data_IF_366876726281
#
_entry.id   IF_366876726281
#
_cell.length_a   1.000
_cell.length_b   1.000
_cell.length_c   1.000
_cell.angle_alpha   90.00
_cell.angle_beta   90.00
_cell.angle_gamma   90.00
#
_symmetry.space_group_name_H-M   'P 1'
#
loop_
_entity.id
_entity.type
_entity.pdbx_description
1 polymer ?
#
# COMPACT_ATOMS: atom_id res chain seq x y z
N UNK A 1 -12.77 5.23 21.61
CA UNK A 1 -11.63 4.05 21.27
C UNK A 1 -10.47 4.63 21.78
N UNK A 2 -9.61 3.87 23.03
CA UNK A 2 -8.84 4.61 23.28
C UNK A 2 -7.38 4.06 22.34
N UNK A 3 -7.15 4.58 21.14
CA UNK A 3 -5.70 4.86 20.79
C UNK A 3 -4.50 4.51 21.55
N UNK A 4 -4.62 4.60 22.84
CA UNK A 4 -3.43 5.04 24.33
C UNK A 4 -2.81 3.11 24.17
N UNK A 5 -1.96 3.07 23.57
CA UNK A 5 -0.83 2.24 23.96
C UNK A 5 -0.28 1.55 22.29
N UNK A 6 -1.08 2.16 21.08
CA UNK A 6 -1.19 1.98 19.57
C UNK A 6 -0.18 2.79 18.94
N UNK A 7 -0.28 4.37 19.46
CA UNK A 7 0.49 4.91 18.77
C UNK A 7 1.40 5.94 19.85
N UNK A 8 2.45 5.64 20.40
CA UNK A 8 3.47 6.29 21.41
C UNK A 8 3.50 7.39 21.25
N UNK A 9 3.20 7.98 23.02
CA UNK A 9 3.39 9.28 23.06
C UNK A 9 4.52 10.45 22.85
N UNK A 10 5.54 9.09 22.17
CA UNK A 10 7.06 10.03 22.42
C UNK A 10 7.08 10.17 20.77
N UNK A 11 6.17 9.90 19.72
CA UNK A 11 6.17 10.31 18.85
C UNK A 11 5.61 11.82 18.34
N UNK A 12 4.96 12.58 19.23
CA UNK A 12 4.84 13.68 19.08
C UNK A 12 3.66 14.05 18.26
N UNK A 13 2.58 12.98 17.68
CA UNK A 13 1.79 13.29 16.81
C UNK A 13 1.10 13.82 16.86
N UNK A 14 0.13 15.16 16.66
CA UNK A 14 -0.70 15.69 16.72
C UNK A 14 -1.88 14.88 16.02
N UNK A 15 -3.14 14.95 16.39
CA UNK A 15 -4.61 14.25 15.75
C UNK A 15 -5.00 15.48 14.93
N UNK A 16 -4.90 15.05 13.77
CA UNK A 16 -5.67 16.59 12.60
C UNK A 16 -6.88 16.21 12.51
N UNK A 17 -7.59 14.39 12.03
CA UNK A 17 -8.99 14.76 12.37
C UNK A 17 -9.37 13.27 12.95
N UNK A 18 -10.82 13.25 13.63
CA UNK A 18 -11.16 12.29 14.18
C UNK A 18 -12.45 12.28 13.39
N UNK A 19 -12.81 11.31 12.60
CA UNK A 19 -14.11 10.52 12.51
C UNK A 19 -14.89 8.93 13.26
N UNK A 20 -16.18 9.51 13.93
CA UNK A 20 -16.28 7.85 14.46
C UNK A 20 -17.86 8.26 14.31
N UNK A 21 -18.44 7.11 13.74
CA UNK A 21 -19.73 6.72 13.43
C UNK A 21 -19.67 5.65 13.02
N UNK A 22 -20.78 4.75 13.54
CA UNK A 22 -21.20 3.21 13.71
C UNK A 22 -21.03 2.79 11.94
N UNK A 23 -20.41 2.39 11.42
CA UNK A 23 -19.56 1.41 11.23
C UNK A 23 -18.00 1.92 11.23
N UNK A 24 -17.71 2.99 10.85
CA UNK A 24 -16.33 3.46 10.76
C UNK A 24 -15.52 4.22 11.49
N UNK A 25 -14.44 4.09 11.91
CA UNK A 25 -13.51 5.42 12.51
C UNK A 25 -12.42 5.57 11.92
N UNK A 26 -12.21 6.94 11.82
CA UNK A 26 -10.43 7.38 11.16
C UNK A 26 -10.08 7.90 12.21
N UNK A 27 -8.97 7.90 12.25
CA UNK A 27 -7.98 9.12 12.52
C UNK A 27 -6.94 9.36 12.02
N UNK A 28 -6.80 10.78 11.33
CA UNK A 28 -5.73 11.36 10.95
C UNK A 28 -4.74 11.91 11.71
N UNK A 29 -3.58 12.07 11.41
CA UNK A 29 -2.42 12.41 12.14
C UNK A 29 -1.14 13.30 11.30
N UNK A 30 -1.16 14.21 12.08
CA UNK A 30 -0.39 16.00 11.16
C UNK A 30 0.92 14.97 10.71
N UNK A 31 1.36 13.67 10.67
CA UNK A 31 2.96 13.38 10.32
C UNK A 31 2.32 12.78 9.04
N UNK A 32 1.18 12.00 8.28
CA UNK A 32 0.20 11.93 7.58
C UNK A 32 -0.08 10.32 7.24
N UNK A 33 -0.08 9.81 8.70
CA UNK A 33 -0.36 8.29 9.25
C UNK A 33 -2.34 8.75 9.13
N UNK A 34 -2.39 8.14 8.94
CA UNK A 34 -4.01 7.77 8.92
C UNK A 34 -4.25 6.29 8.96
N UNK A 35 -5.34 6.30 10.39
CA UNK A 35 -5.57 4.82 10.88
C UNK A 35 -7.24 4.88 10.80
N UNK A 36 -7.42 3.60 9.63
CA UNK A 36 -9.07 3.40 9.46
C UNK A 36 -9.37 2.01 10.32
N UNK A 37 -10.74 1.93 10.81
CA UNK A 37 -11.13 0.73 11.16
C UNK A 37 -12.22 0.88 11.13
N UNK A 38 -13.17 -0.54 10.20
CA UNK A 38 -14.10 -0.90 9.85
C UNK A 38 -14.67 -2.05 10.59
N UNK A 39 -15.77 -2.81 10.27
CA UNK A 39 -16.21 -3.97 10.44
C UNK A 39 -15.57 -5.16 10.44
N UNK A 40 -14.81 -5.07 9.65
CA UNK A 40 -14.08 -6.31 9.24
C UNK A 40 -12.82 -6.01 8.87
N UNK A 41 -12.29 -4.60 8.62
CA UNK A 41 -10.79 -4.02 8.38
C UNK A 41 -10.41 -3.42 9.00
N UNK A 42 -9.27 -3.83 9.51
CA UNK A 42 -8.01 -2.52 9.77
C UNK A 42 -6.82 -2.17 8.66
N UNK A 43 -6.83 -0.81 8.38
CA UNK A 43 -5.98 -0.34 7.58
C UNK A 43 -4.99 0.93 8.11
N UNK A 44 -3.83 0.57 7.56
CA UNK A 44 -2.92 1.51 8.35
C UNK A 44 -2.16 2.54 6.69
N UNK A 45 -2.19 3.78 6.65
CA UNK A 45 -1.74 4.27 5.91
C UNK A 45 -0.88 5.56 6.47
N UNK A 46 0.29 5.50 5.17
CA UNK A 46 1.01 6.94 5.62
C UNK A 46 1.22 7.59 4.03
N UNK A 47 0.96 8.59 3.56
CA UNK A 47 0.88 9.52 2.75
C UNK A 47 1.99 10.20 2.57
N UNK A 48 2.64 10.04 3.39
CA UNK A 48 3.76 11.19 3.46
C UNK A 48 4.96 10.75 2.78
N UNK A 49 5.36 11.29 0.98
CA UNK A 49 6.26 10.34 0.61
C UNK A 49 7.54 10.60 0.81
N UNK A 50 7.81 11.94 1.49
CA UNK A 50 8.94 11.79 1.99
C UNK A 50 9.58 11.14 2.96
N UNK A 51 8.85 10.55 3.94
CA UNK A 51 9.75 9.88 4.94
C UNK A 51 10.01 8.55 4.03
N UNK A 52 9.61 7.60 3.11
CA UNK A 52 9.91 6.43 2.71
C UNK A 52 9.38 5.24 2.84
N UNK A 53 9.15 4.14 2.99
CA UNK A 53 9.08 3.19 3.63
C UNK A 53 9.72 2.56 4.83
N UNK A 54 10.46 2.82 4.44
CA UNK A 54 11.57 2.50 5.88
C UNK A 54 11.92 3.33 6.84
N UNK A 55 11.17 4.70 6.68
CA UNK A 55 10.52 5.83 8.00
C UNK A 55 9.32 5.61 8.54
N UNK A 56 7.94 4.80 7.78
CA UNK A 56 7.22 4.73 7.66
C UNK A 56 7.33 3.98 8.97
N UNK A 57 5.64 4.17 9.76
CA UNK A 57 5.30 3.78 10.64
C UNK A 57 3.82 2.70 10.97
N UNK A 58 3.88 2.60 9.66
CA UNK A 58 2.69 1.63 9.10
C UNK A 58 2.47 0.37 9.54
N UNK A 59 3.81 -0.48 9.44
CA UNK A 59 3.72 -1.75 9.99
C UNK A 59 3.91 -1.26 11.35
N UNK A 60 4.34 -0.56 12.10
CA UNK A 60 4.91 -0.69 13.61
C UNK A 60 3.64 -0.34 14.77
N UNK A 61 2.45 0.79 14.06
CA UNK A 61 1.14 0.53 14.55
C UNK A 61 0.12 -0.19 14.39
N UNK A 62 0.18 -0.93 12.35
CA UNK A 62 -0.85 -1.97 12.52
C UNK A 62 -0.33 -3.30 13.62
N UNK A 63 1.20 -3.84 13.62
CA UNK A 63 1.08 -4.40 14.82
C UNK A 63 0.76 -5.21 15.90
N UNK A 64 1.07 -3.32 16.21
CA UNK A 64 0.66 -3.01 17.88
C UNK A 64 -0.73 -2.97 18.07
N UNK A 65 -1.39 -2.70 16.63
CA UNK A 65 -2.78 -2.56 16.92
C UNK A 65 -3.59 -4.64 16.99
N UNK A 66 -2.76 -5.51 16.48
CA UNK A 66 -3.29 -6.74 16.31
C UNK A 66 -2.92 -7.27 17.69
N UNK A 67 -1.57 -6.70 18.40
CA UNK A 67 -1.15 -7.04 19.64
C UNK A 67 -2.52 -6.92 20.52
N UNK A 68 -2.44 -5.56 20.58
CA UNK A 68 -3.81 -5.04 21.45
C UNK A 68 -5.00 -5.67 21.80
N UNK A 69 -5.29 -6.57 20.45
CA UNK A 69 -6.69 -7.36 20.11
C UNK A 69 -6.54 -8.70 19.78
N UNK A 70 -5.69 -9.58 20.48
CA UNK A 70 -5.17 -11.11 20.11
C UNK A 70 -6.83 -11.98 20.17
N UNK A 71 -7.73 -11.77 20.67
CA UNK A 71 -9.34 -12.48 20.40
C UNK A 71 -9.74 -12.10 19.17
N UNK A 72 -8.64 -10.80 18.30
CA UNK A 72 -9.58 -10.94 17.00
C UNK A 72 -9.25 -11.72 16.18
N UNK A 73 -10.45 -12.22 15.33
CA UNK A 73 -9.88 -13.26 14.01
C UNK A 73 -9.44 -12.85 13.02
N UNK A 74 -8.28 -12.74 12.67
CA UNK A 74 -7.47 -12.57 11.60
C UNK A 74 -7.57 -13.15 10.37
N UNK A 75 -8.22 -12.95 9.03
CA UNK A 75 -8.58 -14.04 8.46
C UNK A 75 -7.45 -13.80 7.11
N UNK A 76 -6.61 -12.64 7.06
CA UNK A 76 -5.60 -11.89 6.37
C UNK A 76 -4.77 -10.67 6.94
N UNK A 77 -3.98 -11.09 5.87
CA UNK A 77 -2.55 -9.62 6.21
C UNK A 77 -2.58 -8.93 5.01
N UNK A 78 -1.84 -8.05 4.99
CA UNK A 78 -1.11 -7.54 4.12
C UNK A 78 -0.22 -6.12 3.69
N UNK A 79 0.67 -6.32 3.23
CA UNK A 79 1.49 -4.68 2.84
C UNK A 79 1.30 -4.42 1.60
N UNK A 80 0.75 -2.52 1.10
CA UNK A 80 0.62 -2.39 0.14
C UNK A 80 1.67 -1.28 -0.24
N UNK A 81 2.00 -0.97 -1.31
CA UNK A 81 2.68 -0.15 -1.79
C UNK A 81 2.44 0.61 -3.42
N UNK A 82 3.00 1.82 -3.09
CA UNK A 82 2.04 2.56 -4.40
C UNK A 82 3.29 3.29 -5.03
N UNK A 83 3.86 3.69 -6.33
CA UNK A 83 4.61 4.28 -6.95
C UNK A 83 4.29 5.37 -7.86
N UNK A 84 4.61 6.51 -8.14
CA UNK A 84 4.34 7.03 -9.20
C UNK A 84 5.97 7.31 -10.25
N UNK A 85 5.43 6.69 -10.90
CA UNK A 85 6.70 7.15 -12.33
C UNK A 85 6.71 8.08 -13.26
N UNK A 86 7.05 9.20 -13.39
CA UNK A 86 7.15 9.95 -14.13
C UNK A 86 7.44 9.67 -15.69
N UNK A 87 6.46 10.15 -16.94
CA UNK A 87 6.87 9.67 -17.83
C UNK A 87 6.45 10.33 -19.09
N UNK A 88 7.28 11.37 -20.15
CA UNK A 88 6.51 12.05 -21.19
C UNK A 88 5.11 11.50 -21.73
N UNK A 89 4.98 10.18 -21.84
CA UNK A 89 4.11 9.63 -22.59
C UNK A 89 4.18 8.10 -22.17
N UNK A 90 3.26 8.09 -20.97
CA UNK A 90 3.31 6.23 -19.92
C UNK A 90 2.17 5.40 -20.94
N UNK A 91 1.35 5.93 -21.42
CA UNK A 91 0.41 5.05 -22.14
C UNK A 91 1.17 4.01 -23.63
N UNK A 92 2.08 5.21 -24.26
CA UNK A 92 2.77 4.65 -25.41
C UNK A 92 4.27 3.88 -24.95
N UNK A 93 4.57 4.48 -23.55
CA UNK A 93 5.76 3.10 -23.04
C UNK A 93 5.12 2.05 -22.63
N UNK A 94 3.32 2.15 -21.64
CA UNK A 94 3.43 0.68 -21.44
C UNK A 94 2.79 -0.47 -22.89
N UNK A 95 2.31 0.25 -23.82
CA UNK A 95 1.80 -0.53 -24.84
C UNK A 95 3.20 -0.79 -25.57
N UNK A 96 4.55 0.12 -25.80
CA UNK A 96 5.34 -0.62 -26.53
C UNK A 96 6.16 -1.67 -25.63
N UNK A 97 6.22 -1.13 -24.30
CA UNK A 97 6.74 -2.56 -23.56
C UNK A 97 6.05 -3.87 -23.34
N UNK A 98 4.44 -3.47 -23.17
CA UNK A 98 4.43 -5.19 -22.94
C UNK A 98 3.24 -5.39 -23.88
N UNK A 99 3.17 -4.98 -24.84
CA UNK A 99 2.13 -5.23 -26.17
C UNK A 99 2.84 -6.00 -27.29
N UNK A 100 2.94 -6.74 -27.76
CA UNK A 100 2.92 -7.48 -29.59
C UNK A 100 1.88 -6.30 -30.08
N UNK A 101 2.70 -5.68 -31.46
CA UNK A 101 1.83 -4.82 -32.35
C UNK A 101 0.91 -5.83 -33.46
N UNK A 102 -0.52 -5.36 -33.31
CA UNK A 102 -1.38 -5.80 -34.12
C UNK A 102 -3.00 -4.82 -34.08
N UNK A 103 -3.68 -5.85 -35.26
CA UNK A 103 -4.85 -4.94 -35.76
C UNK A 103 -5.72 -3.80 -34.03
N UNK A 104 -5.70 -4.53 -33.54
CA UNK A 104 -6.75 -3.98 -32.27
C UNK A 104 -5.44 -2.97 -31.40
N UNK A 105 -4.08 -2.67 -31.58
CA UNK A 105 -3.19 -1.80 -31.63
C UNK A 105 -3.97 -0.29 -31.89
N UNK A 106 -3.96 0.42 -32.69
CA UNK A 106 -4.38 1.49 -33.31
C UNK A 106 -5.49 2.22 -32.64
N UNK A 107 -6.50 1.34 -31.97
CA UNK A 107 -7.84 1.70 -31.30
C UNK A 107 -7.92 1.65 -30.09
N UNK A 108 -6.58 1.00 -29.16
CA UNK A 108 -6.24 1.29 -28.35
C UNK A 108 -5.78 2.32 -27.16
N UNK A 109 -6.59 2.99 -26.49
CA UNK A 109 -5.95 3.82 -25.95
C UNK A 109 -5.36 4.08 -24.23
N UNK A 110 -5.40 2.93 -24.10
CA UNK A 110 -4.65 2.86 -22.26
C UNK A 110 -4.49 1.42 -21.86
N UNK A 111 -3.54 0.75 -21.68
CA UNK A 111 -2.73 -0.20 -21.05
C UNK A 111 -2.75 -0.02 -19.51
N UNK A 112 -3.36 -0.90 -18.94
CA UNK A 112 -3.16 -1.64 -17.68
C UNK A 112 -2.91 -3.05 -17.89
N UNK A 113 -1.73 -3.27 -16.62
CA UNK A 113 -0.93 -4.97 -16.61
C UNK A 113 -1.21 -5.10 -14.93
N UNK A 114 -1.72 -6.40 -14.92
CA UNK A 114 -1.63 -7.18 -13.96
C UNK A 114 -0.96 -8.07 -13.50
N UNK A 115 0.19 -8.31 -12.61
CA UNK A 115 1.14 -9.15 -12.47
C UNK A 115 0.89 -9.86 -11.26
N UNK A 116 0.92 -11.23 -11.22
CA UNK A 116 0.24 -12.15 -10.09
C UNK A 116 1.79 -13.05 -9.67
N UNK A 117 2.55 -12.62 -8.27
CA UNK A 117 3.72 -13.71 -8.10
C UNK A 117 3.27 -14.35 -7.02
N UNK A 118 3.61 -15.69 -6.78
CA UNK A 118 3.27 -17.05 -5.70
C UNK A 118 4.63 -16.31 -4.27
N UNK A 119 3.96 -16.17 -2.78
CA UNK A 119 4.59 -16.04 -2.07
C UNK A 119 4.44 -17.42 -1.28
N UNK A 120 5.50 -17.66 -0.25
CA UNK A 120 5.21 -18.64 0.43
C UNK A 120 3.85 -19.19 1.31
N UNK A 121 3.60 -17.90 1.63
CA UNK A 121 2.10 -18.06 2.51
C UNK A 121 1.37 -16.93 1.63
N UNK A 122 1.15 -16.91 0.44
CA UNK A 122 0.15 -15.77 -0.09
C UNK A 122 0.55 -15.45 -1.36
N UNK A 123 0.09 -14.19 -1.82
CA UNK A 123 0.65 -13.51 -3.05
C UNK A 123 0.99 -12.30 -3.05
N UNK A 124 2.19 -11.56 -4.08
CA UNK A 124 1.87 -10.62 -4.51
C UNK A 124 1.59 -10.09 -6.03
N UNK A 125 0.30 -8.94 -5.81
CA UNK A 125 -0.44 -9.00 -6.90
C UNK A 125 -0.03 -7.18 -7.22
N UNK A 126 1.10 -7.43 -8.48
CA UNK A 126 1.55 -5.68 -9.03
C UNK A 126 0.90 -5.42 -10.28
N UNK A 127 -0.11 -4.20 -10.11
CA UNK A 127 -0.71 -3.43 -10.69
C UNK A 127 -0.07 -2.07 -11.27
N UNK A 128 -0.28 -2.47 -12.79
CA UNK A 128 0.50 -0.68 -13.74
C UNK A 128 -0.26 -0.68 -14.33
N UNK A 129 -0.68 0.71 -13.89
CA UNK A 129 -1.56 1.57 -14.72
C UNK A 129 -0.93 2.79 -15.17
N UNK A 130 -1.95 3.36 -16.28
CA UNK A 130 -1.18 4.71 -16.57
C UNK A 130 -2.26 5.84 -15.87
N UNK A 131 -2.34 6.89 -15.00
CA UNK A 131 -2.51 8.26 -14.90
C UNK A 131 -1.74 9.20 -14.60
N UNK A 132 -3.09 10.66 -13.85
CA UNK A 132 -2.23 11.41 -13.67
C UNK A 132 -2.42 11.84 -12.03
N UNK A 133 -0.85 12.54 -11.13
CA UNK A 133 -1.17 12.67 -10.20
C UNK A 133 -0.32 14.05 -10.17
N UNK A 134 -0.63 14.82 -8.63
CA UNK A 134 -0.09 15.92 -8.55
C UNK A 134 1.28 14.94 -7.65
N UNK A 135 2.64 15.23 -8.54
CA UNK A 135 3.95 15.13 -7.95
C UNK A 135 4.37 16.59 -6.43
N UNK A 136 5.20 16.28 -5.76
CA UNK A 136 5.77 17.07 -4.70
C UNK A 136 6.14 18.50 -5.69
N UNK A 137 6.71 18.32 -6.48
CA UNK A 137 7.28 19.20 -7.24
C UNK A 137 6.83 20.40 -8.16
N UNK A 138 6.00 19.84 -8.58
CA UNK A 138 4.86 20.09 -9.48
C UNK A 138 4.06 21.28 -9.00
N UNK A 139 3.57 22.38 -9.63
CA UNK A 139 2.06 22.76 -10.12
C UNK A 139 0.77 22.19 -10.29
N UNK A 140 0.89 21.58 -11.31
CA UNK A 140 0.23 20.62 -12.10
C UNK A 140 -0.21 19.49 -12.19
N UNK A 141 -1.18 18.82 -12.22
CA UNK A 141 -1.16 17.01 -12.47
C UNK A 141 -0.30 16.97 -13.55
N UNK A 142 0.34 15.94 -13.01
CA UNK A 142 1.56 15.19 -14.40
C UNK A 142 0.84 13.63 -14.59
N UNK A 143 1.03 13.49 -16.35
CA UNK A 143 1.21 12.44 -16.37
C UNK A 143 2.33 11.01 -15.76
N UNK A 144 1.40 10.50 -15.27
CA UNK A 144 2.34 9.05 -14.47
C UNK A 144 1.91 7.45 -15.19
N UNK A 145 3.07 6.48 -14.71
CA UNK A 145 2.92 5.51 -14.58
C UNK A 145 2.28 5.32 -13.06
N UNK A 146 1.41 4.27 -12.79
CA UNK A 146 0.87 4.20 -11.04
C UNK A 146 1.30 2.55 -11.10
N UNK A 147 2.10 2.28 -10.33
CA UNK A 147 2.43 0.76 -10.25
C UNK A 147 2.06 0.56 -8.59
N UNK A 148 0.84 0.03 -8.44
CA UNK A 148 0.34 -0.60 -6.64
C UNK A 148 0.73 -2.04 -6.96
N UNK A 149 1.90 -2.16 -5.49
CA UNK A 149 1.60 -3.85 -5.42
C UNK A 149 1.16 -3.98 -4.16
N UNK A 150 0.05 -5.48 -3.91
CA UNK A 150 -0.41 -5.73 -2.75
C UNK A 150 0.70 -7.31 -2.38
N UNK A 151 0.86 -7.22 -1.44
CA UNK A 151 1.31 -8.73 -0.72
C UNK A 151 0.54 -9.31 0.46
N UNK A 152 -0.46 -9.94 0.03
CA UNK A 152 -1.23 -10.38 0.46
C UNK A 152 -1.18 -11.80 1.08
N UNK A 153 -1.52 -11.92 2.62
CA UNK A 153 -0.90 -13.14 2.86
C UNK A 153 -2.07 -13.40 3.60
N UNK A 154 -2.43 -14.95 3.87
CA UNK A 154 -3.71 -15.48 4.28
C UNK A 154 -3.40 -16.40 5.69
N UNK A 155 -4.24 -15.63 6.10
CA UNK A 155 -3.62 -15.41 7.78
C UNK A 155 -4.32 -17.35 8.65
N UNK A 156 -5.02 -18.11 7.56
CA UNK A 156 -5.21 -19.61 7.88
C UNK A 156 -6.94 -19.48 8.83
N UNK A 157 -7.45 -20.48 9.44
CA UNK A 157 -8.26 -20.57 10.18
C UNK A 157 -8.27 -20.46 11.30
N UNK A 158 -7.29 -20.22 12.15
CA UNK A 158 -7.12 -20.04 13.65
C UNK A 158 -5.81 -19.09 13.80
N UNK A 159 -5.36 -18.05 13.42
CA UNK A 159 -4.05 -17.21 13.23
C UNK A 159 -3.85 -17.13 14.72
N UNK A 160 -2.48 -17.05 14.85
CA UNK A 160 -2.32 -16.62 15.69
C UNK A 160 -1.86 -15.09 15.79
N UNK A 161 -2.27 -13.95 16.38
CA UNK A 161 -1.77 -12.90 16.78
C UNK A 161 -0.10 -12.94 16.08
N UNK A 162 -0.09 -12.63 17.07
CA UNK A 162 1.77 -12.81 16.16
C UNK A 162 2.44 -13.17 15.22
N UNK A 163 1.99 -14.09 14.49
CA UNK A 163 1.90 -14.67 13.87
C UNK A 163 1.53 -12.95 12.61
N UNK A 164 0.36 -12.41 12.64
CA UNK A 164 -0.49 -11.58 11.77
C UNK A 164 0.44 -10.00 12.02
N UNK A 165 1.10 -10.19 13.33
CA UNK A 165 1.82 -8.90 13.83
C UNK A 165 3.15 -9.26 12.80
N UNK A 166 4.18 -10.34 12.93
CA UNK A 166 4.83 -11.05 11.93
C UNK A 166 4.96 -10.74 10.69
N UNK A 167 3.52 -11.33 9.62
CA UNK A 167 3.80 -10.80 8.73
C UNK A 167 3.68 -9.36 8.11
N UNK A 168 2.57 -8.38 9.28
CA UNK A 168 2.81 -6.92 8.60
C UNK A 168 4.27 -6.46 9.08
N UNK A 169 5.18 -6.76 9.91
CA UNK A 169 6.38 -6.83 10.12
C UNK A 169 7.53 -6.90 8.93
N UNK A 170 7.20 -7.73 7.79
CA UNK A 170 7.69 -8.29 6.69
C UNK A 170 7.50 -6.27 5.71
N UNK A 171 7.33 -5.44 5.90
CA UNK A 171 6.82 -4.50 5.51
C UNK A 171 8.24 -4.33 4.68
N UNK A 172 9.43 -3.72 5.20
CA UNK A 172 10.94 -3.54 4.52
C UNK A 172 10.89 -4.83 3.62
N UNK A 173 11.18 -6.07 3.96
CA UNK A 173 11.46 -7.26 2.66
C UNK A 173 10.54 -7.46 2.03
N UNK A 174 9.29 -6.81 2.18
CA UNK A 174 7.94 -6.98 0.97
C UNK A 174 8.12 -5.89 -0.22
N UNK A 175 8.78 -3.92 0.70
CA UNK A 175 9.11 -3.28 -0.51
C UNK A 175 10.55 -3.31 -1.01
N UNK A 176 11.78 -4.05 -0.24
CA UNK A 176 13.08 -4.56 -1.65
C UNK A 176 12.28 -5.44 -2.67
N UNK A 177 11.60 -6.22 -2.11
CA UNK A 177 11.09 -7.17 -3.16
C UNK A 177 10.37 -6.85 -4.52
N UNK A 178 9.30 -5.66 -3.75
CA UNK A 178 8.62 -4.43 -5.09
C UNK A 178 9.76 -3.47 -5.95
N UNK A 179 10.05 -3.01 -5.39
CA UNK A 179 11.43 -2.05 -6.30
C UNK A 179 12.16 -3.13 -6.60
N UNK A 180 12.68 -3.92 -6.71
CA UNK A 180 13.74 -5.08 -7.60
C UNK A 180 12.81 -5.34 -8.87
N UNK A 181 11.79 -5.95 -8.14
CA UNK A 181 10.94 -6.23 -9.56
C UNK A 181 10.44 -5.02 -10.56
N UNK A 182 10.01 -3.82 -9.71
CA UNK A 182 9.88 -2.89 -10.53
C UNK A 182 10.51 -2.52 -11.27
N UNK A 183 11.60 -2.48 -11.13
CA UNK A 183 12.89 -2.10 -11.22
C UNK A 183 13.12 -2.68 -12.81
N UNK A 184 13.21 -3.71 -12.69
CA UNK A 184 13.44 -5.27 -13.39
C UNK A 184 12.40 -4.86 -14.47
N UNK A 185 11.03 -4.86 -14.24
CA UNK A 185 9.93 -4.56 -15.37
C UNK A 185 10.22 -3.48 -15.88
N UNK A 186 10.28 -1.79 -15.54
CA UNK A 186 10.38 -0.85 -15.94
C UNK A 186 11.64 -0.38 -16.92
N UNK A 187 12.92 -1.03 -16.85
CA UNK A 187 13.89 -1.29 -17.16
C UNK A 187 14.04 -1.67 -18.91
#
# INVERSE_FOLDING_TARGET
MAVEGIVPKSWNWSVSETITTPPLSIIRYSSGVTITVEPNKLQVTDSNVENGPGNSKVAEIASAYVRVLPHVRYTASGNNFQSLIQRDSPDEYLKGRFLKDGPWHDSLNAVGIRLIYPLDTGRLTLAIDTGEAKLPDKADQQAVIIANANFSRNCGNHPDHEQVAEFLGKAMEDWSHYEELLTNIME
#
